data_IF_039197732868
#
_entry.id   IF_039197732868
#
_cell.length_a   1.000
_cell.length_b   1.000
_cell.length_c   1.000
_cell.angle_alpha   90.00
_cell.angle_beta   90.00
_cell.angle_gamma   90.00
#
_symmetry.space_group_name_H-M   'P 1'
#
loop_
_entity.id
_entity.type
_entity.pdbx_description
1 polymer ?
#
# COMPACT_ATOMS: atom_id res chain seq x y z
N UNK A 1 -10.10 6.97 -36.23
CA UNK A 1 -8.92 6.09 -37.19
C UNK A 1 -7.25 7.46 -36.50
N UNK A 2 -7.74 9.00 -36.29
CA UNK A 2 -6.59 9.48 -36.20
C UNK A 2 -5.83 9.04 -34.92
N UNK A 3 -6.06 8.76 -33.84
CA UNK A 3 -5.85 8.01 -32.72
C UNK A 3 -5.10 6.79 -32.72
N UNK A 4 -5.37 5.87 -33.43
CA UNK A 4 -4.46 4.72 -34.24
C UNK A 4 -3.46 4.95 -34.49
N UNK A 5 -3.29 5.66 -35.20
CA UNK A 5 -2.21 6.41 -36.22
C UNK A 5 -0.90 6.75 -35.01
N UNK A 6 -0.69 7.89 -33.96
CA UNK A 6 -0.10 7.56 -32.50
C UNK A 6 0.59 7.03 -31.86
N UNK A 7 -0.61 5.79 -31.87
CA UNK A 7 -0.09 4.59 -30.98
C UNK A 7 1.11 3.53 -32.27
N UNK A 8 0.81 3.87 -33.20
CA UNK A 8 1.50 2.92 -34.26
C UNK A 8 2.75 3.84 -34.74
N UNK A 9 2.87 4.75 -34.45
CA UNK A 9 4.24 6.10 -34.82
C UNK A 9 4.76 5.56 -33.57
N UNK A 10 4.42 5.72 -32.31
CA UNK A 10 5.29 5.71 -30.96
C UNK A 10 5.70 4.31 -31.01
N UNK A 11 5.30 2.93 -31.12
CA UNK A 11 5.51 2.05 -31.19
C UNK A 11 6.50 1.82 -32.31
N UNK A 12 6.72 2.17 -33.11
CA UNK A 12 7.86 1.82 -34.49
C UNK A 12 9.00 2.97 -33.76
N UNK A 13 8.55 4.25 -33.55
CA UNK A 13 9.85 4.82 -32.69
C UNK A 13 10.40 4.41 -31.74
N UNK A 14 9.93 3.72 -30.96
CA UNK A 14 10.14 3.05 -29.91
C UNK A 14 11.47 1.72 -30.38
N UNK A 15 10.80 1.21 -31.03
CA UNK A 15 11.55 -0.36 -32.09
C UNK A 15 12.65 0.46 -32.55
N UNK A 16 12.61 1.42 -33.12
CA UNK A 16 13.63 2.03 -33.66
C UNK A 16 15.09 3.06 -32.64
N UNK A 17 14.19 3.36 -31.69
CA UNK A 17 15.24 3.49 -30.80
C UNK A 17 16.25 2.31 -29.57
N UNK A 18 15.59 1.10 -29.77
CA UNK A 18 15.88 -0.28 -29.04
C UNK A 18 16.77 -0.46 -30.15
N UNK A 19 16.81 -0.55 -31.86
CA UNK A 19 17.49 -1.02 -32.71
C UNK A 19 18.56 -0.42 -32.99
N UNK A 20 18.82 1.06 -32.38
CA UNK A 20 19.80 1.78 -31.89
C UNK A 20 20.69 1.34 -31.27
N UNK A 21 20.34 0.85 -29.96
CA UNK A 21 21.62 0.16 -29.02
C UNK A 21 22.08 -1.36 -29.28
N UNK A 22 21.92 -1.73 -30.41
CA UNK A 22 22.53 -2.99 -31.03
C UNK A 22 24.53 -2.37 -30.62
N UNK A 23 25.11 -2.84 -30.08
CA UNK A 23 26.79 -2.83 -30.27
C UNK A 23 26.84 -2.68 -31.84
N UNK A 24 27.13 -1.74 -32.68
CA UNK A 24 27.88 -2.36 -34.01
C UNK A 24 29.06 -2.74 -34.19
N UNK A 25 29.23 -3.87 -34.92
CA UNK A 25 30.59 -4.09 -35.18
C UNK A 25 30.97 -3.62 -35.98
N UNK A 26 31.84 -1.78 -35.90
CA UNK A 26 32.24 -0.78 -36.42
C UNK A 26 33.92 -2.30 -36.69
N UNK A 27 33.55 -2.72 -37.97
CA UNK A 27 34.37 -2.90 -38.70
C UNK A 27 35.83 -2.22 -39.24
N UNK A 28 35.29 -1.05 -38.76
CA UNK A 28 36.52 -0.02 -39.03
C UNK A 28 36.94 0.87 -37.78
N UNK A 29 37.00 0.52 -36.80
CA UNK A 29 37.45 1.44 -35.78
C UNK A 29 38.85 0.80 -35.18
N UNK A 30 39.47 1.93 -35.95
CA UNK A 30 41.35 1.38 -35.77
C UNK A 30 41.26 1.75 -33.43
N UNK A 31 40.52 0.87 -32.72
CA UNK A 31 40.51 0.62 -31.18
C UNK A 31 39.70 -0.02 -30.99
N UNK A 32 40.33 -0.39 -29.79
CA UNK A 32 39.61 -1.64 -28.98
C UNK A 32 38.35 -1.21 -27.86
N UNK A 33 37.42 -2.36 -27.62
CA UNK A 33 36.80 -1.84 -26.98
C UNK A 33 37.23 -1.92 -25.48
N UNK A 34 37.06 -1.61 -24.47
CA UNK A 34 36.99 -1.19 -23.35
C UNK A 34 36.83 -2.52 -22.43
N UNK A 35 37.87 -3.46 -21.45
CA UNK A 35 37.66 -4.28 -20.68
C UNK A 35 36.95 -4.13 -19.69
N UNK A 36 35.87 -4.54 -19.07
CA UNK A 36 34.89 -3.62 -17.91
C UNK A 36 36.13 -4.56 -16.41
N UNK A 37 36.65 -5.63 -16.67
CA UNK A 37 38.02 -5.97 -16.08
C UNK A 37 38.98 -4.61 -15.19
N UNK A 38 39.37 -4.02 -15.82
CA UNK A 38 40.18 -3.09 -15.58
C UNK A 38 39.38 -1.51 -14.58
N UNK A 39 37.93 -1.67 -14.96
CA UNK A 39 37.17 -0.90 -14.38
C UNK A 39 36.41 -0.96 -13.25
N UNK A 40 36.24 -2.56 -12.86
CA UNK A 40 35.57 -3.05 -11.87
C UNK A 40 35.35 -2.41 -10.80
N UNK A 41 36.64 -2.05 -10.27
CA UNK A 41 36.99 -1.12 -9.09
C UNK A 41 36.36 0.53 -8.71
N UNK A 42 36.26 1.41 -10.38
CA UNK A 42 36.17 2.24 -10.49
C UNK A 42 34.47 2.72 -10.39
N UNK A 43 33.22 1.52 -10.02
CA UNK A 43 32.19 1.38 -9.64
C UNK A 43 31.64 1.04 -7.91
N UNK A 44 31.27 2.14 -7.22
CA UNK A 44 31.17 2.22 -5.95
C UNK A 44 29.69 2.38 -5.79
N UNK A 45 29.19 1.65 -4.79
CA UNK A 45 27.84 1.49 -4.22
C UNK A 45 27.44 1.97 -2.86
N UNK A 46 27.13 2.41 -2.22
CA UNK A 46 26.36 3.26 -1.37
C UNK A 46 25.40 2.92 -0.76
N UNK A 47 24.63 2.61 0.60
CA UNK A 47 23.40 2.65 0.62
C UNK A 47 23.22 3.22 1.88
N UNK A 48 22.29 4.75 2.03
CA UNK A 48 22.23 5.60 3.24
C UNK A 48 20.88 4.89 3.75
N UNK A 49 21.33 3.86 5.11
CA UNK A 49 19.46 3.08 5.53
C UNK A 49 18.72 4.13 5.92
N UNK A 50 19.12 5.14 6.06
CA UNK A 50 18.40 6.15 6.73
C UNK A 50 17.05 6.76 6.16
N UNK A 51 17.73 6.79 4.64
CA UNK A 51 16.41 7.20 3.70
C UNK A 51 16.59 6.44 2.98
N UNK A 52 16.73 4.94 3.07
CA UNK A 52 16.44 3.93 1.90
C UNK A 52 17.41 3.87 0.54
N UNK A 53 18.46 5.43 0.18
CA UNK A 53 18.73 5.59 -0.95
C UNK A 53 19.85 4.85 -0.74
N UNK A 54 20.22 4.34 -2.60
CA UNK A 54 21.40 3.62 -3.26
C UNK A 54 22.47 4.95 -3.75
N UNK A 55 23.40 5.05 -3.54
CA UNK A 55 24.04 6.43 -4.00
C UNK A 55 25.17 5.43 -4.83
N UNK A 56 25.05 5.94 -6.45
CA UNK A 56 25.89 4.63 -7.46
C UNK A 56 27.05 5.54 -7.89
N UNK A 57 28.03 5.34 -7.97
CA UNK A 57 29.27 6.94 -8.00
C UNK A 57 30.71 6.25 -8.73
N UNK A 58 30.91 6.79 -10.19
CA UNK A 58 31.93 5.67 -10.71
C UNK A 58 33.21 6.57 -10.60
N UNK A 59 34.26 6.29 -10.43
CA UNK A 59 35.66 7.13 -10.60
C UNK A 59 35.86 7.21 -12.23
N UNK A 60 36.43 8.60 -12.13
CA UNK A 60 36.24 9.00 -13.23
C UNK A 60 37.76 7.82 -14.02
N UNK A 61 38.27 7.78 -15.35
CA UNK A 61 38.70 7.67 -15.84
C UNK A 61 38.92 7.96 -17.33
N UNK A 62 40.08 8.28 -18.00
CA UNK A 62 40.42 9.08 -19.07
C UNK A 62 39.54 8.31 -20.05
N UNK A 63 38.71 9.12 -21.47
CA UNK A 63 38.03 8.34 -22.16
C UNK A 63 37.19 7.52 -22.42
N UNK A 64 36.61 6.87 -20.42
CA UNK A 64 36.06 5.85 -20.30
C UNK A 64 34.72 6.73 -19.37
N UNK A 65 32.96 6.12 -19.98
CA UNK A 65 31.94 6.35 -19.61
C UNK A 65 31.31 5.30 -18.57
N UNK A 66 30.67 5.34 -17.28
CA UNK A 66 30.37 4.21 -17.08
C UNK A 66 28.57 3.71 -17.82
N UNK A 67 28.07 2.80 -17.58
CA UNK A 67 26.76 2.21 -18.34
C UNK A 67 26.25 1.37 -16.84
N UNK A 68 25.63 1.96 -16.39
CA UNK A 68 24.37 1.39 -15.09
C UNK A 68 23.45 0.46 -16.01
N UNK A 69 23.02 -0.92 -15.53
CA UNK A 69 21.76 -1.43 -15.50
C UNK A 69 21.37 -1.39 -14.26
N UNK A 70 20.16 -0.65 -13.85
CA UNK A 70 19.47 -0.56 -12.57
C UNK A 70 18.02 -0.82 -13.03
N UNK A 71 17.59 -2.00 -12.15
CA UNK A 71 16.00 -2.46 -12.43
C UNK A 71 15.78 -2.87 -13.78
N UNK A 72 16.55 -2.55 -14.70
CA UNK A 72 16.38 -2.94 -15.74
C UNK A 72 16.68 -1.50 -17.16
N UNK A 73 16.67 -0.78 -16.09
CA UNK A 73 16.94 0.99 -16.63
C UNK A 73 18.22 1.30 -17.08
N UNK A 74 18.88 1.95 -18.02
CA UNK A 74 20.05 2.05 -18.52
C UNK A 74 20.58 3.64 -17.92
N UNK A 75 21.67 4.45 -17.80
CA UNK A 75 22.59 4.83 -16.99
C UNK A 75 23.71 5.57 -17.52
N UNK A 76 24.16 6.48 -17.75
CA UNK A 76 25.55 7.03 -18.42
C UNK A 76 26.43 7.80 -17.03
N UNK A 77 25.32 8.13 -16.17
CA UNK A 77 25.42 9.25 -15.64
C UNK A 77 26.66 8.53 -14.32
N UNK A 78 27.94 9.71 -13.93
CA UNK A 78 28.94 9.40 -13.07
C UNK A 78 28.62 9.28 -11.48
N UNK A 79 27.67 9.88 -11.38
CA UNK A 79 27.34 9.68 -9.97
C UNK A 79 25.31 9.89 -9.81
N UNK A 80 24.81 8.80 -9.73
CA UNK A 80 22.96 8.80 -9.11
C UNK A 80 22.62 8.09 -8.52
N UNK A 81 21.64 8.83 -7.91
CA UNK A 81 20.91 8.35 -6.55
C UNK A 81 19.51 7.51 -6.89
N UNK A 82 18.99 6.48 -6.22
CA UNK A 82 17.95 5.67 -5.80
C UNK A 82 17.65 5.00 -4.76
N UNK A 83 16.19 5.57 -4.56
CA UNK A 83 15.53 5.00 -3.63
C UNK A 83 15.43 4.06 -3.70
N UNK A 84 14.88 2.70 -2.37
CA UNK A 84 14.42 1.64 -2.64
C UNK A 84 13.92 1.36 -1.38
N UNK A 85 12.23 1.26 -1.38
CA UNK A 85 11.72 1.06 -0.67
C UNK A 85 11.56 0.10 0.45
N UNK A 86 11.79 -1.08 -0.41
CA UNK A 86 11.95 -2.57 0.32
C UNK A 86 12.87 -2.59 0.81
N UNK A 87 12.83 -3.25 1.89
CA UNK A 87 14.44 -4.48 2.30
C UNK A 87 14.59 -5.61 1.23
N UNK A 88 15.56 -5.85 0.89
CA UNK A 88 16.21 -6.44 0.12
C UNK A 88 17.99 -6.50 -0.12
N UNK A 89 17.55 -7.34 -0.81
CA UNK A 89 19.64 -7.10 -1.75
C UNK A 89 19.23 -7.63 -3.46
N UNK A 90 19.64 -6.14 -3.88
CA UNK A 90 19.67 -5.70 -4.95
C UNK A 90 20.57 -5.72 -6.04
N UNK A 91 20.80 -5.94 -7.18
CA UNK A 91 21.68 -6.53 -8.29
C UNK A 91 21.50 -5.17 -8.92
N UNK A 92 22.92 -4.35 -9.40
CA UNK A 92 23.28 -3.27 -10.70
C UNK A 92 24.26 -4.10 -11.72
N UNK A 93 23.74 -4.32 -12.91
CA UNK A 93 24.88 -4.85 -13.68
C UNK A 93 25.48 -3.85 -14.50
N UNK A 94 27.14 -3.77 -14.33
CA UNK A 94 28.02 -2.59 -14.93
C UNK A 94 29.14 -2.76 -16.26
N UNK A 95 28.42 -2.20 -16.81
CA UNK A 95 29.21 -1.67 -18.25
C UNK A 95 30.44 -0.40 -18.22
N UNK A 96 31.06 -0.57 -19.30
CA UNK A 96 31.80 0.60 -19.72
C UNK A 96 31.81 0.89 -20.82
N UNK A 97 31.89 2.11 -21.32
CA UNK A 97 32.10 2.39 -22.68
C UNK A 97 33.59 3.36 -23.30
N UNK A 98 33.64 3.71 -24.43
CA UNK A 98 34.67 4.28 -25.02
C UNK A 98 34.39 4.90 -26.00
N UNK A 99 35.07 5.78 -26.74
CA UNK A 99 35.04 6.15 -28.31
C UNK A 99 34.42 5.62 -29.02
N UNK A 100 34.70 3.71 -29.05
CA UNK A 100 34.77 2.63 -30.29
C UNK A 100 33.51 1.63 -29.46
N UNK A 101 32.97 2.54 -28.50
CA UNK A 101 31.65 1.12 -28.21
C UNK A 101 31.48 0.60 -26.71
N UNK A 102 30.98 0.11 -26.26
CA UNK A 102 30.76 -0.51 -25.27
C UNK A 102 31.48 -2.08 -24.38
N UNK A 103 32.01 -1.86 -23.09
CA UNK A 103 32.43 -3.52 -23.03
C UNK A 103 31.53 -4.47 -23.14
N UNK A 104 32.27 -5.72 -23.81
CA UNK A 104 31.47 -6.69 -24.35
C UNK A 104 30.72 -7.74 -22.81
N UNK A 105 31.43 -7.62 -21.66
CA UNK A 105 31.33 -8.14 -20.63
C UNK A 105 30.75 -7.18 -19.59
N UNK A 106 29.63 -7.41 -18.97
CA UNK A 106 29.67 -7.05 -17.38
C UNK A 106 30.14 -7.36 -16.40
N UNK A 107 30.52 -6.44 -15.13
CA UNK A 107 30.01 -6.95 -13.75
C UNK A 107 29.13 -6.93 -12.90
N UNK A 108 28.58 -7.30 -12.22
CA UNK A 108 27.52 -7.79 -11.15
C UNK A 108 28.04 -7.05 -9.57
N UNK A 109 27.02 -6.00 -9.31
CA UNK A 109 27.49 -5.53 -7.82
C UNK A 109 26.12 -5.49 -7.32
N UNK A 110 26.46 -6.14 -5.74
CA UNK A 110 25.31 -6.17 -5.26
C UNK A 110 25.37 -4.77 -4.01
N UNK A 111 23.91 -4.96 -3.42
CA UNK A 111 23.99 -3.87 -1.96
C UNK A 111 22.33 -4.30 -1.73
N UNK A 112 22.50 -3.95 0.22
CA UNK A 112 21.40 -4.68 0.39
C UNK A 112 20.72 -3.25 1.10
N UNK A 113 19.35 -3.45 1.14
CA UNK A 113 18.71 -2.23 2.29
C UNK A 113 18.25 -2.79 3.19
N UNK A 114 18.15 -2.74 3.84
CA UNK A 114 18.24 -3.47 5.57
C UNK A 114 16.99 -3.53 6.15
N UNK A 115 15.82 -2.37 5.88
CA UNK A 115 14.73 -1.97 6.32
C UNK A 115 13.33 -1.86 5.23
N UNK A 116 12.37 -2.42 5.37
CA UNK A 116 11.31 -1.77 4.33
C UNK A 116 10.76 -0.21 5.19
N UNK A 117 10.73 0.43 4.26
CA UNK A 117 10.52 1.97 4.62
C UNK A 117 8.72 2.34 4.34
N UNK A 118 8.26 2.98 4.83
CA UNK A 118 7.27 3.36 4.65
C UNK A 118 6.73 3.87 5.98
N UNK A 119 5.57 5.04 5.36
CA UNK A 119 4.86 6.00 6.58
C UNK A 119 3.86 4.79 7.31
N UNK A 120 4.17 5.15 8.46
CA UNK A 120 3.56 4.12 9.57
C UNK A 120 3.72 3.13 10.02
N UNK A 121 3.11 2.10 10.31
CA UNK A 121 3.57 0.59 10.43
C UNK A 121 3.93 -0.34 8.82
N UNK A 122 4.77 -0.57 8.79
CA UNK A 122 5.55 -1.60 7.74
C UNK A 122 5.34 -2.55 7.33
N UNK A 123 3.90 -3.53 8.32
CA UNK A 123 4.17 -5.07 8.45
C UNK A 123 4.56 -5.75 9.30
N UNK A 124 4.36 -6.96 9.33
CA UNK A 124 5.15 -7.91 9.90
C UNK A 124 6.11 -8.61 8.93
N UNK A 125 6.97 -9.11 9.59
CA UNK A 125 8.31 -9.51 8.91
C UNK A 125 7.87 -10.57 7.83
N UNK A 126 7.81 -10.16 5.85
CA UNK A 126 7.41 -10.88 5.25
C UNK A 126 8.77 -12.59 4.72
N UNK A 127 9.39 -12.42 5.47
CA UNK A 127 10.68 -13.44 5.15
C UNK A 127 10.95 -14.38 6.18
N UNK A 128 9.77 -14.03 7.48
CA UNK A 128 9.81 -14.99 8.95
C UNK A 128 9.39 -16.57 8.29
N UNK A 129 9.93 -17.03 9.08
CA UNK A 129 9.85 -18.48 8.75
C UNK A 129 8.23 -19.13 9.30
N UNK A 130 8.14 -17.87 10.03
CA UNK A 130 6.50 -17.94 11.21
C UNK A 130 5.64 -17.39 9.96
N UNK A 131 6.10 -16.80 9.07
CA UNK A 131 4.51 -16.26 7.68
C UNK A 131 4.35 -17.57 6.93
N UNK A 132 3.25 -17.96 7.36
CA UNK A 132 2.53 -19.26 6.13
C UNK A 132 2.27 -18.43 5.01
N UNK A 133 2.22 -17.60 4.14
CA UNK A 133 2.12 -17.34 2.70
C UNK A 133 3.35 -17.48 2.49
N UNK A 134 4.80 -17.60 3.44
CA UNK A 134 6.33 -17.31 2.85
C UNK A 134 6.04 -18.95 1.36
N UNK A 135 5.52 -19.95 2.12
CA UNK A 135 5.47 -20.93 1.20
C UNK A 135 4.62 -21.26 -0.07
N UNK A 136 3.59 -20.25 0.09
CA UNK A 136 2.37 -19.92 -0.79
C UNK A 136 2.95 -19.51 -2.67
N UNK A 137 2.26 -20.42 -3.33
CA UNK A 137 2.03 -20.32 -4.62
C UNK A 137 1.14 -19.58 -5.17
N UNK A 138 1.53 -18.58 -5.19
CA UNK A 138 0.30 -17.38 -5.41
C UNK A 138 -0.66 -17.15 -6.73
N UNK A 139 -1.33 -18.26 -7.53
CA UNK A 139 -1.98 -18.17 -8.92
C UNK A 139 -1.95 -16.52 -9.50
N UNK A 140 -1.12 -16.83 -10.99
CA UNK A 140 -0.82 -16.03 -11.34
C UNK A 140 -1.94 -14.54 -11.80
N UNK A 141 -3.33 -15.60 -11.83
CA UNK A 141 -4.74 -15.00 -11.87
C UNK A 141 -5.58 -15.62 -11.29
N UNK A 142 -5.80 -14.28 -10.25
CA UNK A 142 -6.94 -14.69 -9.14
C UNK A 142 -8.45 -15.39 -10.13
N UNK A 143 -9.24 -16.13 -8.90
CA UNK A 143 -10.54 -16.04 -9.66
C UNK A 143 -11.20 -15.00 -8.99
N UNK A 144 -11.56 -14.26 -10.28
CA UNK A 144 -11.75 -12.67 -10.27
C UNK A 144 -13.20 -12.82 -10.87
N UNK A 145 -14.38 -12.44 -10.32
CA UNK A 145 -15.78 -11.48 -10.43
C UNK A 145 -15.20 -10.00 -10.79
N UNK A 146 -15.34 -9.44 -11.81
CA UNK A 146 -15.15 -8.17 -12.51
C UNK A 146 -16.10 -7.73 -12.54
N UNK A 147 -17.62 -6.98 -12.40
CA UNK A 147 -18.47 -6.01 -13.03
C UNK A 147 -18.85 -4.97 -13.53
N UNK A 148 -19.29 -4.58 -14.33
CA UNK A 148 -19.56 -2.58 -14.29
C UNK A 148 -21.01 -2.39 -13.18
N UNK A 149 -21.38 -1.42 -13.26
CA UNK A 149 -22.78 -0.96 -12.58
C UNK A 149 -24.15 -1.52 -13.98
N UNK A 150 -24.98 -2.22 -13.11
CA UNK A 150 -25.79 -3.23 -13.91
C UNK A 150 -25.55 -4.44 -14.22
N UNK A 151 -24.74 -5.05 -13.20
CA UNK A 151 -23.94 -6.29 -13.04
C UNK A 151 -23.39 -7.05 -14.63
N UNK A 152 -23.29 -6.01 -15.44
CA UNK A 152 -22.27 -6.52 -17.09
C UNK A 152 -21.16 -6.85 -16.40
N UNK A 153 -20.52 -8.46 -16.80
CA UNK A 153 -19.32 -8.47 -16.53
C UNK A 153 -18.46 -7.70 -17.06
N UNK A 154 -17.18 -7.37 -17.10
CA UNK A 154 -16.33 -6.51 -17.57
C UNK A 154 -14.84 -7.32 -17.80
N UNK A 155 -13.84 -6.69 -18.53
CA UNK A 155 -12.72 -7.75 -19.07
C UNK A 155 -11.94 -8.17 -17.25
N UNK A 156 -11.49 -9.16 -17.65
CA UNK A 156 -10.85 -9.16 -16.19
C UNK A 156 -9.41 -8.52 -16.21
N UNK A 157 -8.98 -7.89 -15.14
CA UNK A 157 -7.95 -7.39 -14.81
C UNK A 157 -6.42 -8.21 -15.82
N UNK A 158 -5.81 -7.07 -15.91
CA UNK A 158 -4.33 -7.68 -15.95
C UNK A 158 -3.50 -7.50 -14.76
N UNK A 159 -2.99 -9.00 -14.89
CA UNK A 159 -2.32 -9.68 -13.60
C UNK A 159 -1.01 -10.08 -13.78
N UNK A 160 -0.14 -9.87 -12.79
CA UNK A 160 1.46 -9.93 -12.69
C UNK A 160 1.47 -10.36 -11.27
N UNK A 161 2.80 -11.14 -11.14
CA UNK A 161 3.46 -11.77 -9.88
C UNK A 161 4.82 -11.41 -10.36
N UNK A 162 5.33 -11.21 -9.39
CA UNK A 162 7.36 -10.62 -9.04
C UNK A 162 7.55 -10.49 -8.08
N UNK A 163 8.50 -11.19 -7.55
CA UNK A 163 9.04 -10.89 -6.28
C UNK A 163 8.25 -10.54 -4.99
N UNK A 164 7.27 -11.07 -4.96
CA UNK A 164 6.26 -10.88 -3.61
C UNK A 164 5.49 -10.30 -3.96
N UNK A 165 5.63 -9.45 -4.90
CA UNK A 165 4.77 -8.17 -5.54
C UNK A 165 3.26 -8.60 -6.37
N UNK A 166 2.30 -8.68 -6.27
CA UNK A 166 1.21 -8.43 -7.40
C UNK A 166 0.95 -7.34 -7.63
N UNK A 167 0.78 -7.17 -9.16
CA UNK A 167 -0.02 -6.70 -9.44
C UNK A 167 -1.28 -6.36 -10.41
N UNK A 168 -2.37 -5.85 -10.05
CA UNK A 168 -3.71 -5.89 -10.92
C UNK A 168 -4.13 -4.77 -11.51
N UNK A 169 -3.98 -4.61 -12.78
CA UNK A 169 -4.60 -3.18 -13.70
C UNK A 169 -5.98 -3.64 -13.52
N UNK A 170 -7.07 -2.56 -13.16
CA UNK A 170 -8.27 -2.83 -13.14
C UNK A 170 -8.38 -1.72 -14.35
N UNK A 171 -9.04 -2.46 -15.74
CA UNK A 171 -9.67 -1.72 -16.83
C UNK A 171 -10.40 -1.07 -16.52
N UNK A 172 -11.81 -0.98 -15.95
CA UNK A 172 -12.77 -0.02 -15.85
C UNK A 172 -13.00 0.20 -14.62
N UNK A 173 -13.71 1.51 -14.58
CA UNK A 173 -13.85 2.10 -13.13
C UNK A 173 -15.40 1.44 -12.76
N UNK A 174 -15.46 1.09 -11.58
CA UNK A 174 -16.58 0.50 -10.74
C UNK A 174 -17.42 1.38 -8.90
N UNK A 175 -18.35 1.06 -8.94
CA UNK A 175 -19.10 2.03 -7.94
C UNK A 175 -19.00 0.99 -6.57
N UNK A 176 -19.83 -0.02 -6.84
CA UNK A 176 -19.71 -0.86 -5.32
C UNK A 176 -17.97 -1.83 -5.12
N UNK A 177 -18.04 -2.41 -4.07
CA UNK A 177 -17.07 -2.88 -3.31
C UNK A 177 -16.89 -3.99 -3.72
N UNK A 178 -17.82 -4.93 -3.98
CA UNK A 178 -17.78 -6.20 -4.59
C UNK A 178 -18.00 -6.36 -6.45
N UNK A 179 -17.96 -5.07 -6.82
CA UNK A 179 -17.87 -5.31 -8.42
C UNK A 179 -15.99 -5.54 -8.50
N UNK A 180 -15.39 -5.18 -8.14
CA UNK A 180 -13.96 -6.33 -8.32
C UNK A 180 -13.68 -6.45 -7.05
N UNK A 181 -13.62 -7.71 -6.79
CA UNK A 181 -13.13 -8.79 -6.25
C UNK A 181 -12.04 -9.60 -6.83
N UNK A 182 -10.86 -9.83 -5.68
CA UNK A 182 -10.04 -10.45 -6.10
C UNK A 182 -9.17 -11.61 -4.79
N UNK A 183 -10.49 -12.49 -4.91
CA UNK A 183 -10.27 -13.75 -4.13
C UNK A 183 -8.71 -14.52 -4.63
N UNK A 184 -8.09 -14.93 -3.35
CA UNK A 184 -6.91 -15.90 -3.10
C UNK A 184 -7.18 -17.22 -2.43
N UNK A 185 -7.66 -18.02 -3.09
CA UNK A 185 -8.45 -19.31 -2.48
C UNK A 185 -7.24 -20.64 -2.75
N UNK A 186 -7.63 -21.77 -2.60
CA UNK A 186 -6.67 -23.23 -1.94
C UNK A 186 -5.51 -23.07 -1.91
N UNK A 187 -4.78 -21.98 -0.74
CA UNK A 187 -3.69 -21.40 -0.32
C UNK A 187 -2.96 -22.84 0.47
N UNK A 188 -4.03 -23.85 1.00
CA UNK A 188 -3.48 -24.90 1.68
C UNK A 188 -2.97 -24.24 3.03
N UNK A 189 -3.74 -23.14 3.29
CA UNK A 189 -3.24 -22.89 5.12
C UNK A 189 -4.65 -23.06 5.50
N UNK A 190 -4.53 -23.67 7.21
CA UNK A 190 -5.45 -23.72 7.48
C UNK A 190 -5.09 -22.59 9.22
N UNK A 191 -6.77 -22.67 10.18
CA UNK A 191 -6.39 -21.63 10.91
C UNK A 191 -6.90 -22.30 12.44
N UNK A 192 -6.66 -22.52 13.24
CA UNK A 192 -7.22 -23.23 14.07
C UNK A 192 -7.97 -21.85 15.51
N UNK A 193 -8.94 -22.53 16.42
CA UNK A 193 -9.58 -21.26 17.01
C UNK A 193 -9.04 -21.34 18.17
N UNK A 194 -8.06 -22.25 18.90
CA UNK A 194 -7.37 -22.18 19.85
C UNK A 194 -5.63 -21.13 20.07
N UNK A 195 -5.65 -21.12 18.68
CA UNK A 195 -4.67 -20.14 18.53
C UNK A 195 -5.06 -18.38 18.32
N UNK A 196 -4.60 -17.56 18.42
CA UNK A 196 -4.10 -16.36 18.36
C UNK A 196 -3.45 -15.92 16.63
N UNK A 197 -4.16 -15.37 15.85
CA UNK A 197 -2.97 -14.80 14.53
C UNK A 197 -2.53 -13.17 14.17
N UNK A 198 -1.42 -12.87 13.77
CA UNK A 198 -1.00 -11.68 13.28
C UNK A 198 -0.70 -11.64 11.57
N UNK A 199 -1.54 -10.43 11.00
CA UNK A 199 -2.36 -10.38 9.50
C UNK A 199 -1.48 -9.16 9.33
N UNK A 200 -0.86 -8.84 8.12
CA UNK A 200 -0.45 -7.54 7.56
C UNK A 200 -0.51 -7.69 5.81
N UNK A 201 -0.73 -7.19 5.24
CA UNK A 201 -0.16 -6.78 3.96
C UNK A 201 -0.17 -5.00 3.44
N UNK A 202 0.92 -4.83 2.76
CA UNK A 202 0.92 -3.48 1.90
C UNK A 202 0.17 -3.29 0.98
N UNK A 203 -0.58 -2.01 1.08
CA UNK A 203 -1.39 -1.78 -1.03
C UNK A 203 -1.13 -0.66 -1.14
N UNK A 204 -1.17 -0.15 -2.38
CA UNK A 204 -0.57 0.43 -3.21
C UNK A 204 -1.69 0.83 -4.48
N UNK A 205 -2.03 2.09 -4.48
CA UNK A 205 -3.06 2.10 -5.82
C UNK A 205 -2.92 3.66 -6.61
N UNK A 206 -2.48 2.99 -7.85
CA UNK A 206 -1.46 4.85 -8.55
C UNK A 206 -2.29 5.33 -8.81
N UNK A 207 -3.58 5.45 -8.47
CA UNK A 207 -4.63 6.45 -8.35
C UNK A 207 -4.94 6.97 -7.35
N UNK A 208 -4.89 6.40 -6.07
CA UNK A 208 -5.63 5.99 -5.00
C UNK A 208 -6.80 5.69 -4.93
N UNK A 209 -7.88 5.31 -3.32
CA UNK A 209 -8.99 4.54 -3.62
C UNK A 209 -9.38 4.96 -2.38
N UNK A 210 -10.52 5.12 -2.23
CA UNK A 210 -11.32 6.26 -0.88
C UNK A 210 -11.50 4.55 -0.06
N UNK A 211 -11.63 3.26 -0.18
CA UNK A 211 -12.01 2.50 0.99
C UNK A 211 -11.43 1.04 -0.32
N UNK A 212 -10.81 0.47 0.74
CA UNK A 212 -10.10 -0.78 -0.22
C UNK A 212 -10.53 -1.95 1.85
N UNK A 213 -11.05 -2.94 0.96
CA UNK A 213 -11.83 -4.39 2.23
C UNK A 213 -11.08 -5.15 1.27
N UNK A 214 -10.30 -6.03 3.07
CA UNK A 214 -9.25 -7.08 3.05
C UNK A 214 -9.86 -7.96 4.21
N UNK A 215 -10.29 -9.34 3.55
CA UNK A 215 -10.59 -10.43 4.04
C UNK A 215 -9.62 -11.67 4.43
N UNK A 216 -9.77 -11.67 5.58
CA UNK A 216 -9.17 -13.52 5.69
C UNK A 216 -10.35 -14.37 6.06
N UNK A 217 -11.06 -15.36 5.43
CA UNK A 217 -12.10 -15.95 5.44
C UNK A 217 -12.04 -17.74 5.21
N UNK A 218 -13.07 -18.23 5.54
CA UNK A 218 -13.32 -19.26 4.66
C UNK A 218 -14.91 -19.46 4.02
N UNK A 219 -15.59 -20.12 3.09
CA UNK A 219 -16.55 -20.19 3.40
C UNK A 219 -17.10 -21.20 3.93
N UNK A 220 -18.02 -20.76 4.73
CA UNK A 220 -18.84 -21.91 5.63
C UNK A 220 -20.10 -22.55 5.20
N UNK A 221 -20.04 -23.70 5.35
CA UNK A 221 -21.03 -24.71 4.94
C UNK A 221 -22.43 -23.79 5.31
N UNK A 222 -23.12 -23.22 4.34
CA UNK A 222 -24.26 -22.80 4.49
C UNK A 222 -24.49 -21.20 4.06
N UNK A 223 -23.51 -21.02 3.75
CA UNK A 223 -23.24 -19.41 2.96
C UNK A 223 -22.89 -18.27 3.47
N UNK A 224 -22.33 -18.73 4.67
CA UNK A 224 -21.91 -17.29 5.98
C UNK A 224 -20.09 -17.70 5.71
N UNK A 225 -20.04 -16.61 5.95
CA UNK A 225 -18.56 -16.86 6.04
C UNK A 225 -17.41 -17.15 7.42
N UNK A 226 -16.52 -17.76 7.95
CA UNK A 226 -15.72 -17.77 9.11
C UNK A 226 -14.84 -16.96 8.43
N UNK A 227 -14.68 -15.48 9.59
CA UNK A 227 -14.11 -14.80 9.43
C UNK A 227 -12.91 -14.31 10.52
N UNK A 228 -11.92 -15.03 10.00
CA UNK A 228 -10.36 -14.58 10.97
C UNK A 228 -10.23 -13.33 11.17
N UNK A 229 -10.01 -12.40 9.77
CA UNK A 229 -9.88 -10.76 9.73
C UNK A 229 -10.71 -10.21 8.68
N UNK A 230 -11.20 -9.20 9.05
CA UNK A 230 -11.95 -8.06 8.18
C UNK A 230 -11.60 -6.68 8.44
N UNK A 231 -10.94 -6.01 6.99
CA UNK A 231 -10.43 -4.97 7.99
C UNK A 231 -11.57 -3.82 7.97
N UNK A 232 -12.64 -4.11 7.82
CA UNK A 232 -13.70 -3.13 7.84
C UNK A 232 -13.50 -2.00 6.74
N UNK A 233 -14.61 -1.29 6.52
CA UNK A 233 -14.47 -0.01 5.55
C UNK A 233 -13.96 1.07 6.27
N UNK A 234 -13.69 1.50 7.53
CA UNK A 234 -13.38 2.50 8.09
C UNK A 234 -11.92 2.66 8.06
N UNK A 235 -11.27 3.69 7.30
CA UNK A 235 -9.92 4.31 7.21
C UNK A 235 -9.15 3.10 6.61
N UNK A 236 -9.82 2.84 5.11
CA UNK A 236 -8.63 1.59 4.45
C UNK A 236 -8.81 2.53 3.45
N UNK A 237 -9.15 3.62 3.00
CA UNK A 237 -8.83 4.66 2.08
C UNK A 237 -7.21 4.72 1.16
N UNK A 238 -7.19 4.94 0.30
CA UNK A 238 -5.09 5.07 -0.18
C UNK A 238 -5.08 5.89 -0.91
N UNK A 239 -3.98 6.89 -0.93
CA UNK A 239 -3.71 7.99 -1.32
C UNK A 239 -2.82 7.47 -2.77
N UNK A 240 -2.54 8.11 -3.61
CA UNK A 240 -2.44 7.96 -4.60
C UNK A 240 -0.86 7.91 -4.47
N UNK A 241 -0.58 6.56 -5.24
CA UNK A 241 0.99 6.22 -5.20
C UNK A 241 1.46 5.58 -4.05
N UNK A 242 0.74 6.30 -2.74
CA UNK A 242 1.29 6.32 -1.33
C UNK A 242 1.22 4.54 -0.94
N UNK A 243 2.21 3.84 -0.26
CA UNK A 243 1.79 2.43 0.46
C UNK A 243 0.89 2.17 1.48
N UNK A 244 0.08 1.82 1.71
CA UNK A 244 -0.71 1.26 3.27
C UNK A 244 -0.42 -0.05 3.68
N UNK A 245 -0.24 -0.24 4.72
CA UNK A 245 -0.27 -1.31 5.71
C UNK A 245 -1.59 -1.11 5.98
N UNK A 246 -2.08 -2.38 5.66
CA UNK A 246 -3.43 -3.14 6.28
C UNK A 246 -3.11 -4.25 6.99
N UNK A 247 -3.65 -4.43 8.67
CA UNK A 247 -2.96 -5.20 9.58
C UNK A 247 -4.25 -5.13 10.62
N UNK A 248 -3.81 -6.51 11.11
CA UNK A 248 -4.53 -6.89 12.75
C UNK A 248 -3.75 -7.73 13.12
N UNK A 249 -3.56 -7.78 14.66
CA UNK A 249 -3.17 -8.17 15.96
C UNK A 249 -3.43 -8.94 16.42
N UNK A 250 -3.20 -9.86 16.87
CA UNK A 250 -3.89 -10.69 18.18
C UNK A 250 -5.37 -11.06 18.10
N UNK A 251 -5.90 -11.48 16.68
CA UNK A 251 -6.57 -11.73 15.64
C UNK A 251 -7.71 -13.03 16.73
N UNK A 252 -8.63 -13.19 17.10
CA UNK A 252 -8.69 -14.86 17.54
C UNK A 252 -8.96 -15.79 16.53
N UNK A 253 -8.25 -16.57 17.04
CA UNK A 253 -8.58 -17.90 16.12
C UNK A 253 -9.91 -18.45 15.36
N UNK A 254 -10.04 -18.98 14.54
CA UNK A 254 -11.43 -19.56 13.75
C UNK A 254 -10.60 -21.04 13.02
N UNK A 255 -11.67 -22.06 13.35
CA UNK A 255 -11.25 -23.37 12.83
C UNK A 255 -11.78 -23.48 11.12
N UNK A 256 -10.67 -22.70 10.50
CA UNK A 256 -10.70 -22.53 8.88
C UNK A 256 -9.88 -23.91 8.14
N UNK A 257 -10.26 -24.46 7.68
CA UNK A 257 -9.79 -25.60 6.29
C UNK A 257 -8.85 -25.21 5.25
N UNK A 258 -9.53 -24.30 4.77
CA UNK A 258 -9.35 -23.96 3.77
C UNK A 258 -9.11 -21.90 3.21
N UNK A 259 -8.45 -21.88 4.53
CA UNK A 259 -8.14 -19.96 4.02
C UNK A 259 -8.18 -19.38 3.13
N UNK A 260 -9.11 -18.52 2.71
CA UNK A 260 -9.11 -17.70 1.54
C UNK A 260 -9.24 -16.24 1.85
N UNK A 261 -7.88 -15.52 0.96
CA UNK A 261 -7.55 -13.98 1.23
C UNK A 261 -8.20 -13.32 0.06
N UNK A 262 -9.30 -12.39 0.83
CA UNK A 262 -10.11 -11.57 -0.51
C UNK A 262 -9.79 -9.78 -0.63
N UNK A 263 -9.84 -9.48 -1.19
CA UNK A 263 -9.98 -7.96 -1.46
C UNK A 263 -10.38 -7.69 -1.82
N UNK A 264 -11.54 -6.79 -1.62
CA UNK A 264 -12.31 -5.79 -2.42
C UNK A 264 -11.92 -4.38 -2.89
N UNK A 265 -11.71 -4.38 -4.38
CA UNK A 265 -11.54 -3.21 -4.70
C UNK A 265 -12.40 -2.37 -5.82
N UNK A 266 -13.49 -3.01 -5.34
CA UNK A 266 -14.42 -1.98 -6.51
C UNK A 266 -14.71 -0.03 -5.23
N UNK A 267 -15.46 0.41 -6.07
CA UNK A 267 -15.10 1.78 -6.27
C UNK A 267 -14.06 2.36 -7.11
N UNK A 268 -13.08 0.89 -7.66
CA UNK A 268 -12.16 2.12 -8.30
C UNK A 268 -11.69 2.96 -9.49
N UNK A 269 -10.74 4.02 -9.77
CA UNK A 269 -11.02 4.37 -11.18
C UNK A 269 -10.78 3.23 -12.30
N UNK A 270 -10.95 3.73 -13.39
CA UNK A 270 -10.71 2.99 -14.53
C UNK A 270 -9.33 3.17 -15.05
N UNK A 271 -8.83 1.95 -15.15
CA UNK A 271 -7.12 1.89 -15.58
C UNK A 271 -6.29 2.18 -14.25
N UNK A 272 -6.49 1.89 -13.00
CA UNK A 272 -5.85 1.80 -11.90
C UNK A 272 -5.12 0.40 -11.53
N UNK A 273 -3.79 0.68 -11.20
CA UNK A 273 -2.82 0.14 -10.77
C UNK A 273 -2.98 -0.46 -9.62
N UNK A 274 -3.31 -1.49 -8.56
CA UNK A 274 -2.95 -1.88 -7.54
C UNK A 274 -1.81 -2.45 -7.62
N UNK A 275 -0.71 -2.20 -6.65
CA UNK A 275 0.00 -3.47 -6.10
C UNK A 275 -0.14 -3.85 -4.62
N UNK A 276 -0.32 -5.79 -4.54
CA UNK A 276 -0.57 -6.18 -3.22
C UNK A 276 1.10 -6.90 -2.69
N UNK A 277 1.19 -6.36 -1.70
CA UNK A 277 2.69 -6.78 -1.33
C UNK A 277 2.78 -7.27 0.53
N UNK A 278 4.24 -7.89 0.51
CA UNK A 278 4.18 -8.23 2.09
C UNK A 278 3.06 -8.87 2.67
N UNK A 279 2.53 -10.19 2.26
CA UNK A 279 1.76 -10.29 2.98
C UNK A 279 2.08 -11.52 4.11
N UNK A 280 1.74 -11.39 4.97
CA UNK A 280 1.96 -11.82 6.38
C UNK A 280 1.17 -12.82 6.76
N UNK A 281 1.05 -13.61 7.03
CA UNK A 281 0.14 -14.64 8.41
C UNK A 281 0.97 -15.04 9.21
N UNK A 282 0.75 -15.33 10.48
CA UNK A 282 1.69 -15.50 11.52
C UNK A 282 0.63 -15.87 12.80
N UNK A 283 0.59 -17.10 13.17
CA UNK A 283 0.90 -17.39 14.94
C UNK A 283 1.08 -16.05 15.69
N UNK A 284 0.34 -15.80 16.75
CA UNK A 284 0.86 -14.48 17.17
C UNK A 284 1.81 -15.04 18.26
N UNK A 285 1.66 -16.60 18.79
CA UNK A 285 2.79 -16.48 20.19
C UNK A 285 4.18 -16.67 19.13
N UNK A 286 4.19 -16.82 17.95
CA UNK A 286 5.51 -16.51 17.29
C UNK A 286 6.41 -15.02 17.18
N UNK A 287 7.78 -14.94 17.86
CA UNK A 287 8.43 -13.66 17.85
C UNK A 287 8.77 -13.40 16.50
N UNK A 288 8.74 -12.66 15.85
CA UNK A 288 9.22 -12.89 14.25
C UNK A 288 10.12 -11.34 14.25
N UNK A 289 10.30 -10.40 15.58
CA UNK A 289 10.86 -9.29 16.05
C UNK A 289 10.77 -8.46 15.55
N UNK A 290 9.16 -8.09 15.03
CA UNK A 290 8.32 -7.48 14.84
C UNK A 290 7.55 -6.59 15.94
N UNK A 291 8.27 -4.83 15.89
CA UNK A 291 7.60 -3.76 16.81
C UNK A 291 6.16 -3.40 16.36
N UNK A 292 5.31 -3.75 16.84
CA UNK A 292 3.90 -3.24 17.02
C UNK A 292 3.86 -1.36 16.91
N UNK A 293 3.27 -0.70 16.42
CA UNK A 293 2.85 0.56 16.33
C UNK A 293 2.25 0.45 17.76
N UNK A 294 2.90 1.75 18.74
CA UNK A 294 2.12 1.96 19.84
C UNK A 294 1.37 2.86 19.67
N UNK A 295 -0.23 2.07 19.71
CA UNK A 295 -1.26 3.03 20.00
C UNK A 295 -0.80 4.06 21.33
N UNK A 296 -0.83 5.17 20.43
CA UNK A 296 -0.67 6.13 21.83
C UNK A 296 -2.06 6.62 22.61
N UNK A 297 -2.39 5.49 23.27
CA UNK A 297 -3.69 5.70 24.00
C UNK A 297 -3.41 7.11 25.41
N UNK A 298 -2.07 8.01 24.95
CA UNK A 298 -2.07 8.81 25.38
C UNK A 298 -3.40 10.20 25.16
N UNK A 299 -4.08 10.09 26.02
CA UNK A 299 -5.43 11.49 26.04
C UNK A 299 -4.63 12.29 25.59
N UNK A 300 -5.11 13.04 24.57
CA UNK A 300 -4.63 14.73 23.96
C UNK A 300 -4.39 14.98 25.56
N UNK A 301 -3.46 15.80 25.84
CA UNK A 301 -3.45 16.71 26.77
C UNK A 301 -3.54 17.93 26.78
N UNK A 302 -4.94 18.17 27.71
CA UNK A 302 -5.69 19.27 27.49
C UNK A 302 -4.87 20.82 27.29
N UNK A 303 -4.39 20.79 28.59
CA UNK A 303 -3.56 21.40 28.20
C UNK A 303 -2.40 22.10 27.80
N UNK A 304 -2.18 21.80 26.08
CA UNK A 304 -0.98 21.36 25.36
C UNK A 304 -1.45 23.03 24.75
N UNK A 305 -0.54 24.12 24.10
CA UNK A 305 -0.75 24.69 23.18
C UNK A 305 -1.58 24.53 22.14
N UNK A 306 -1.39 22.92 21.32
CA UNK A 306 -1.84 22.91 19.97
C UNK A 306 -3.20 22.39 20.31
N UNK A 307 -4.14 22.76 21.60
CA UNK A 307 -5.44 21.94 22.18
C UNK A 307 -6.02 23.01 21.54
N UNK A 308 -7.13 23.52 20.88
CA UNK A 308 -7.54 24.08 20.34
C UNK A 308 -9.18 24.62 21.16
N UNK A 309 -9.04 23.97 21.88
CA UNK A 309 -10.35 24.18 22.57
C UNK A 309 -9.96 24.81 23.72
N UNK A 310 -9.04 24.52 24.57
CA UNK A 310 -8.41 25.30 25.73
C UNK A 310 -8.23 26.25 26.26
N UNK A 311 -8.68 27.44 25.28
CA UNK A 311 -9.13 28.84 25.54
C UNK A 311 -10.95 29.06 25.36
N UNK A 312 -11.66 27.68 24.85
CA UNK A 312 -12.93 27.90 24.83
C UNK A 312 -13.78 27.88 26.10
N UNK A 313 -14.36 29.27 26.52
CA UNK A 313 -15.45 28.97 27.76
C UNK A 313 -16.50 28.19 27.22
N UNK A 314 -16.52 27.24 27.48
CA UNK A 314 -17.25 25.73 27.78
C UNK A 314 -18.56 26.28 28.69
N UNK A 315 -18.52 27.21 29.33
CA UNK A 315 -19.55 27.91 29.83
C UNK A 315 -20.89 28.65 29.35
N UNK A 316 -20.02 29.66 28.32
CA UNK A 316 -20.92 30.26 27.23
C UNK A 316 -21.43 29.58 26.16
N UNK A 317 -22.84 30.01 25.97
CA UNK A 317 -23.98 29.45 25.37
C UNK A 317 -23.57 29.11 24.11
N UNK A 318 -22.95 27.85 23.66
CA UNK A 318 -23.20 26.89 22.42
C UNK A 318 -24.06 26.88 21.97
N UNK A 319 -24.63 27.06 20.79
CA UNK A 319 -26.42 26.92 20.21
C UNK A 319 -26.08 25.61 20.52
N UNK A 320 -26.92 24.93 21.49
CA UNK A 320 -27.19 23.57 21.78
C UNK A 320 -28.46 22.89 21.15
N UNK A 321 -28.18 22.19 19.59
CA UNK A 321 -29.24 21.79 18.97
C UNK A 321 -29.02 19.96 19.79
N UNK A 322 -30.48 19.81 20.41
CA UNK A 322 -30.84 18.74 20.56
C UNK A 322 -31.77 17.86 20.15
N UNK A 323 -31.43 16.99 19.10
CA UNK A 323 -32.65 16.46 18.65
C UNK A 323 -32.58 14.99 19.19
N UNK A 324 -34.41 14.48 19.44
CA UNK A 324 -34.65 13.37 19.87
C UNK A 324 -35.82 13.21 19.36
N UNK A 325 -35.83 11.84 18.78
CA UNK A 325 -36.86 11.27 17.63
C UNK A 325 -37.07 10.22 18.03
N UNK A 326 -38.49 9.97 17.30
CA UNK A 326 -38.79 8.51 17.32
C UNK A 326 -38.55 8.16 15.61
N UNK A 327 -38.86 6.77 15.83
CA UNK A 327 -38.82 5.83 14.40
C UNK A 327 -39.43 6.16 13.02
N UNK A 328 -40.65 7.69 13.30
CA UNK A 328 -40.82 8.01 12.28
C UNK A 328 -40.99 9.36 12.30
N UNK A 329 -39.21 10.17 12.81
CA UNK A 329 -39.11 11.38 12.71
C UNK A 329 -39.86 12.45 13.60
N UNK A 330 -40.26 11.84 14.18
CA UNK A 330 -41.06 12.91 15.67
C UNK A 330 -40.33 12.78 16.72
N UNK A 331 -40.83 14.36 17.04
CA UNK A 331 -39.47 14.69 18.12
C UNK A 331 -39.93 14.60 19.13
N UNK A 332 -38.93 13.74 20.34
CA UNK A 332 -39.57 13.22 22.05
C UNK A 332 -39.15 14.53 22.74
N UNK A 333 -40.04 14.73 23.29
CA UNK A 333 -39.75 15.69 24.28
C UNK A 333 -39.11 15.18 25.35
N UNK A 334 -37.62 15.74 25.42
CA UNK A 334 -36.90 15.33 26.29
C UNK A 334 -35.85 16.57 26.71
N UNK A 335 -35.69 17.10 27.70
CA UNK A 335 -34.85 17.91 28.22
C UNK A 335 -34.00 17.85 29.07
N UNK A 336 -32.71 16.62 28.16
CA UNK A 336 -31.30 16.26 28.84
C UNK A 336 -30.82 16.97 30.01
N UNK A 337 -30.14 16.78 30.97
CA UNK A 337 -29.78 17.46 31.87
C UNK A 337 -27.93 17.30 31.73
N UNK A 338 -27.57 18.58 31.24
CA UNK A 338 -26.11 18.85 30.72
C UNK A 338 -25.75 19.14 32.05
N UNK A 339 -24.51 18.85 32.24
CA UNK A 339 -23.84 19.04 34.13
C UNK A 339 -22.21 19.29 33.39
N UNK A 340 -21.70 20.37 33.70
CA UNK A 340 -19.87 20.79 33.34
C UNK A 340 -19.48 21.17 34.67
N UNK A 341 -18.46 20.26 34.74
CA UNK A 341 -17.61 20.48 35.43
C UNK A 341 -15.88 20.38 35.11
N UNK A 342 -15.67 21.91 35.05
CA UNK A 342 -14.20 21.73 34.57
C UNK A 342 -14.28 21.41 32.67
N UNK A 343 -13.34 20.28 32.42
CA UNK A 343 -13.60 19.99 31.12
C UNK A 343 -14.04 18.89 31.06
N UNK A 344 -15.53 18.52 31.84
CA UNK A 344 -15.94 17.31 31.61
C UNK A 344 -17.65 17.35 31.35
N UNK A 345 -17.93 17.00 30.39
CA UNK A 345 -19.36 17.33 29.95
C UNK A 345 -20.26 16.13 30.28
N UNK A 346 -21.33 16.19 31.10
CA UNK A 346 -22.49 14.91 31.45
C UNK A 346 -23.44 15.10 30.66
N UNK A 347 -24.21 14.69 30.13
CA UNK A 347 -25.61 14.53 29.54
C UNK A 347 -26.13 12.85 30.07
N UNK A 348 -27.19 13.51 30.61
CA UNK A 348 -28.56 12.85 30.94
C UNK A 348 -29.34 12.43 30.20
N UNK A 349 -29.81 11.27 29.48
CA UNK A 349 -30.91 11.18 28.68
C UNK A 349 -32.01 10.27 29.51
N UNK A 350 -33.32 10.94 29.69
CA UNK A 350 -33.91 10.67 30.78
C UNK A 350 -35.27 9.75 30.14
N UNK A 351 -35.20 9.67 28.86
CA UNK A 351 -36.27 9.05 27.94
C UNK A 351 -35.54 8.18 27.16
N UNK A 352 -36.16 6.68 27.15
CA UNK A 352 -35.68 6.02 26.06
C UNK A 352 -35.54 6.26 24.20
N UNK A 353 -34.55 6.31 24.02
CA UNK A 353 -34.70 6.66 22.45
C UNK A 353 -34.30 5.36 21.42
N UNK A 354 -35.54 5.24 20.27
CA UNK A 354 -35.34 4.17 19.01
C UNK A 354 -33.54 4.01 18.94
N UNK A 355 -33.19 2.72 18.21
CA UNK A 355 -32.08 2.19 18.05
C UNK A 355 -31.49 2.76 17.23
N UNK A 356 -31.16 3.62 16.21
CA UNK A 356 -30.62 4.62 15.55
C UNK A 356 -30.03 5.15 16.15
N UNK A 357 -28.97 5.91 15.39
CA UNK A 357 -27.87 6.58 16.60
C UNK A 357 -28.34 8.50 16.34
N UNK A 358 -28.51 8.66 15.37
CA UNK A 358 -28.98 9.94 15.22
C UNK A 358 -29.96 9.90 15.67
N UNK A 359 -31.12 9.12 16.13
CA UNK A 359 -32.38 9.42 16.96
C UNK A 359 -32.38 10.28 18.07
N UNK A 360 -30.92 10.19 18.90
CA UNK A 360 -30.53 11.02 19.82
C UNK A 360 -29.20 11.78 19.93
N UNK A 361 -29.14 12.89 19.33
CA UNK A 361 -28.00 14.19 19.07
C UNK A 361 -27.80 15.45 20.01
N UNK A 362 -26.43 15.46 20.89
CA UNK A 362 -26.09 16.55 20.90
C UNK A 362 -24.92 16.89 20.58
N UNK A 363 -25.44 18.46 19.79
CA UNK A 363 -23.94 19.22 19.10
C UNK A 363 -23.98 20.39 19.75
N UNK A 364 -22.70 20.46 20.03
CA UNK A 364 -22.33 22.19 20.16
C UNK A 364 -21.98 22.97 18.65
N UNK A 365 -22.18 24.30 19.00
CA UNK A 365 -22.47 24.67 16.98
C UNK A 365 -22.57 26.36 17.77
N UNK A 366 -21.65 26.69 16.72
CA UNK A 366 -20.74 28.08 16.75
C UNK A 366 -19.85 27.81 18.26
N UNK A 367 -19.21 26.94 18.04
CA UNK A 367 -17.45 27.38 18.62
C UNK A 367 -16.61 27.85 18.56
N UNK A 368 -16.30 28.85 19.04
CA UNK A 368 -15.33 29.79 18.20
C UNK A 368 -14.04 29.62 17.84
N UNK A 369 -13.87 28.44 17.07
CA UNK A 369 -12.65 28.02 16.89
C UNK A 369 -12.29 28.06 15.19
N UNK A 370 -11.40 28.76 14.75
CA UNK A 370 -11.34 28.97 13.12
C UNK A 370 -10.12 27.80 12.75
N UNK A 371 -10.81 26.88 11.89
CA UNK A 371 -9.28 26.35 11.26
C UNK A 371 -9.05 26.74 10.30
N UNK A 372 -8.07 26.98 9.84
CA UNK A 372 -7.12 27.44 8.52
C UNK A 372 -6.91 26.31 7.73
N UNK A 373 -6.96 26.26 6.68
CA UNK A 373 -6.58 25.04 6.01
C UNK A 373 -5.16 25.81 5.35
N UNK A 374 -3.86 25.20 5.66
CA UNK A 374 -2.56 24.86 5.58
C UNK A 374 -2.24 25.70 3.62
#
# INVERSE_FOLDING_TARGET
>A
MKKILYHSAFAFLAVFLLGACSPEDFSGANGELPNIADYADNFNISVDQDINTANFSFNSAEGITPVWVIDGAYSSDYTLSKYYRKKGTYDVECFVKNRNGISKESVKKHFTVEKTKMNGFAGFVEDSEFNLFKKITFPEKPSAGYYAPGWSQIADPVCSYSKGCYTLKLPEATTERWQAQVPFTNLGISTSADKHYDFSCIITSAKGHNAVKVKLCDSGAGGDDIILFDSKDVNTGLEAGEPKCIFGSDLEGKDIQNLKVVFDFGGNQADDEIMIESLVLKDHANDDGTVLPVELKVPFDYNTAGNLWKDVDENQSFVNTNWFGDAGWAPIECTPVVKHEGNKHSIVITVETPAEQWHAQWALTEVPVAIKMG
#
